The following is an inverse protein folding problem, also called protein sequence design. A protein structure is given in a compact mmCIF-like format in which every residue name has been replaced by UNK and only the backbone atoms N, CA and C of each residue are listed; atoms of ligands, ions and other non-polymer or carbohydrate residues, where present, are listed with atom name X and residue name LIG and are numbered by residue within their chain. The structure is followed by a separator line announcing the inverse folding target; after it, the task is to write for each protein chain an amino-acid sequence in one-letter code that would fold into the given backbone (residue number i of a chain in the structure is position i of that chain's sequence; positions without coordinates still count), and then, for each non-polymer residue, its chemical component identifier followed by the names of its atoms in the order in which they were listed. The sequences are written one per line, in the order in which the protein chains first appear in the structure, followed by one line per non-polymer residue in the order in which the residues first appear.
data_IF_954297559652
#
_entry.id   IF_954297559652
#
_cell.length_a   1.000
_cell.length_b   1.000
_cell.length_c   1.000
_cell.angle_alpha   90.00
_cell.angle_beta   90.00
_cell.angle_gamma   90.00
#
_symmetry.space_group_name_H-M   'P 1'
#
loop_
_entity.id
_entity.type
_entity.pdbx_description
1 polymer ?
#
# COMPACT_ATOMS: atom_id res chain seq x y z
N UNK A 1 1.77 18.28 -6.41
CA UNK A 1 3.17 17.74 -6.69
C UNK A 1 4.35 18.52 -7.08
N UNK A 2 4.27 18.99 -8.54
CA UNK A 2 5.41 20.18 -9.03
C UNK A 2 4.96 21.09 -7.96
N UNK A 3 4.31 22.06 -7.86
CA UNK A 3 3.94 23.35 -7.43
C UNK A 3 4.30 22.78 -5.53
N UNK A 4 4.14 21.97 -4.63
CA UNK A 4 4.86 21.68 -3.43
C UNK A 4 6.04 21.27 -3.71
N UNK A 5 6.76 20.75 -4.17
CA UNK A 5 7.98 20.49 -4.65
C UNK A 5 8.98 21.28 -4.81
N UNK A 6 8.48 22.44 -5.85
CA UNK A 6 9.14 23.67 -5.75
C UNK A 6 9.53 24.75 -4.62
N UNK A 7 8.50 24.10 -3.69
CA UNK A 7 9.07 25.36 -2.21
C UNK A 7 10.30 24.76 -2.26
N UNK A 8 10.58 23.75 -2.28
CA UNK A 8 11.96 22.62 -1.25
C UNK A 8 13.05 22.76 -2.42
N UNK A 9 12.67 22.41 -3.64
CA UNK A 9 13.87 22.35 -5.13
C UNK A 9 13.26 22.81 -6.03
N UNK A 10 13.66 24.56 -5.76
CA UNK A 10 13.03 25.36 -7.29
C UNK A 10 13.27 25.52 -9.01
N UNK A 11 14.12 24.10 -9.17
CA UNK A 11 14.53 23.41 -10.11
C UNK A 11 13.67 22.68 -10.82
N UNK A 12 12.66 22.26 -9.76
CA UNK A 12 11.38 21.07 -10.29
C UNK A 12 10.51 22.22 -11.19
N UNK A 13 10.30 23.03 -11.25
CA UNK A 13 9.14 24.15 -11.55
C UNK A 13 9.74 23.89 -13.33
N UNK A 14 11.34 23.93 -13.97
CA UNK A 14 10.69 23.17 -15.19
C UNK A 14 10.92 21.65 -15.74
N UNK A 15 10.26 20.70 -14.85
CA UNK A 15 9.88 19.60 -15.22
C UNK A 15 8.91 19.40 -16.09
N UNK A 16 9.36 18.43 -17.24
CA UNK A 16 7.73 18.47 -18.16
C UNK A 16 7.58 16.92 -17.66
N UNK A 17 5.90 17.04 -17.54
CA UNK A 17 5.35 15.70 -17.66
C UNK A 17 5.48 14.55 -18.30
N UNK A 18 5.77 13.82 -18.03
CA UNK A 18 5.46 12.13 -19.33
C UNK A 18 4.47 11.68 -18.96
N UNK A 19 3.73 10.96 -17.95
CA UNK A 19 2.45 10.00 -17.51
C UNK A 19 2.46 10.01 -16.09
N UNK A 20 1.17 9.81 -15.78
CA UNK A 20 1.14 9.35 -14.26
C UNK A 20 0.64 7.87 -13.97
N UNK A 21 1.21 7.09 -12.97
CA UNK A 21 0.62 6.04 -13.05
C UNK A 21 -0.50 6.16 -11.97
N UNK A 22 -1.55 5.15 -12.10
CA UNK A 22 -2.68 4.99 -11.39
C UNK A 22 -2.92 3.36 -11.13
N UNK A 23 -3.37 3.48 -9.77
CA UNK A 23 -3.77 2.10 -9.11
C UNK A 23 -4.65 2.10 -8.05
N UNK A 24 -5.26 0.93 -7.69
CA UNK A 24 -6.26 0.69 -6.57
C UNK A 24 -5.87 0.13 -5.80
N UNK A 25 -5.77 1.01 -4.05
CA UNK A 25 -5.10 0.43 -3.35
C UNK A 25 -5.95 -0.38 -2.16
N UNK A 26 -6.23 -1.58 -2.20
CA UNK A 26 -6.93 -2.32 -1.01
C UNK A 26 -6.48 -2.12 0.60
N UNK A 27 -7.32 -1.21 1.48
CA UNK A 27 -7.21 -1.02 2.51
C UNK A 27 -8.18 -1.73 3.06
N UNK A 28 -7.95 -1.89 4.53
CA UNK A 28 -9.08 -1.70 5.30
C UNK A 28 -10.02 -0.62 5.63
N UNK A 29 -11.08 -0.62 6.14
CA UNK A 29 -11.87 0.89 6.77
C UNK A 29 -11.51 1.51 7.31
N UNK A 30 -11.27 0.55 8.37
CA UNK A 30 -10.45 1.34 9.57
C UNK A 30 -8.87 2.13 9.09
N UNK A 31 -8.65 1.77 8.03
CA UNK A 31 -7.29 2.53 7.21
C UNK A 31 -7.54 3.47 6.27
N UNK A 32 -8.69 3.90 6.22
CA UNK A 32 -9.07 5.02 4.82
C UNK A 32 -8.23 6.57 5.17
N UNK A 33 -7.88 6.42 6.66
CA UNK A 33 -7.67 8.20 6.91
C UNK A 33 -6.23 8.04 7.53
N UNK A 34 -5.20 7.02 7.30
CA UNK A 34 -3.94 6.46 7.36
C UNK A 34 -3.23 6.01 6.01
N UNK A 35 -2.02 5.86 6.17
CA UNK A 35 -1.16 5.31 5.31
C UNK A 35 -0.89 3.77 5.72
N UNK A 36 -1.60 3.62 6.26
CA UNK A 36 -1.54 2.17 7.18
C UNK A 36 -2.00 1.11 6.53
N UNK A 37 -1.34 0.51 6.09
CA UNK A 37 -1.69 -1.37 5.35
C UNK A 37 -1.31 -2.42 5.76
N UNK A 38 -1.29 -2.60 6.80
CA UNK A 38 -1.38 -3.96 7.75
C UNK A 38 -2.02 -5.42 7.15
N UNK A 39 -0.88 -6.29 6.91
CA UNK A 39 -1.43 -7.69 6.18
C UNK A 39 -2.67 -7.80 6.98
N UNK A 40 -4.31 -8.19 6.35
CA UNK A 40 -4.95 -8.64 7.00
C UNK A 40 -4.90 -10.81 6.76
N UNK A 41 -4.79 -11.45 7.63
CA UNK A 41 -4.71 -13.07 7.04
C UNK A 41 -6.13 -13.39 7.59
N UNK A 42 -6.80 -14.13 7.09
CA UNK A 42 -7.73 -14.98 7.56
C UNK A 42 -8.03 -16.35 6.88
N UNK A 43 -7.76 -17.12 8.09
CA UNK A 43 -8.00 -18.93 7.70
C UNK A 43 -9.43 -19.04 7.96
N UNK A 44 -10.04 -20.27 6.90
CA UNK A 44 -11.35 -20.78 6.65
C UNK A 44 -11.40 -22.26 7.17
N UNK A 45 -11.26 -21.88 8.68
CA UNK A 45 -11.59 -23.53 9.59
C UNK A 45 -12.66 -24.67 8.66
N UNK A 46 -13.73 -24.23 8.26
CA UNK A 46 -14.69 -25.01 7.13
C UNK A 46 -14.01 -25.55 6.01
N UNK A 47 -12.43 -24.89 5.19
CA UNK A 47 -11.83 -24.93 4.65
C UNK A 47 -10.28 -25.24 4.36
N UNK A 48 -9.91 -26.77 4.88
CA UNK A 48 -8.73 -27.00 4.95
C UNK A 48 -7.45 -26.41 3.90
N UNK A 49 -6.47 -25.53 4.67
CA UNK A 49 -5.74 -25.27 3.42
C UNK A 49 -6.03 -23.85 2.82
N UNK A 50 -7.54 -23.45 2.68
CA UNK A 50 -7.54 -22.12 2.11
C UNK A 50 -7.22 -20.82 3.68
N UNK A 51 -6.54 -19.56 2.49
CA UNK A 51 -6.24 -18.59 3.47
C UNK A 51 -6.92 -17.35 2.44
N UNK A 52 -7.50 -16.40 3.01
CA UNK A 52 -7.59 -15.19 2.48
C UNK A 52 -6.41 -14.07 2.94
N UNK A 53 -6.17 -13.16 1.61
CA UNK A 53 -5.22 -12.05 2.12
C UNK A 53 -5.40 -10.85 1.83
N UNK A 54 -5.85 -9.56 2.63
CA UNK A 54 -5.70 -8.49 2.03
C UNK A 54 -4.73 -7.58 2.31
N UNK A 55 -3.78 -6.98 1.92
CA UNK A 55 -3.23 -6.58 1.09
C UNK A 55 -2.04 -5.88 1.98
N UNK A 56 -1.09 -5.84 1.55
CA UNK A 56 0.03 -5.08 2.32
C UNK A 56 1.00 -3.77 1.62
N UNK A 57 1.95 -3.19 2.12
CA UNK A 57 2.57 -3.08 1.65
C UNK A 57 3.66 -3.35 0.60
N UNK A 58 4.34 -3.40 -0.55
CA UNK A 58 5.82 -4.16 -0.55
C UNK A 58 7.32 -4.34 0.38
N UNK A 59 7.28 -3.24 0.99
CA UNK A 59 8.15 -3.32 2.08
C UNK A 59 7.92 -4.30 3.44
N UNK A 60 6.76 -4.84 3.55
CA UNK A 60 6.21 -5.17 4.49
C UNK A 60 5.25 -6.79 3.76
N UNK A 61 5.77 -7.31 3.05
CA UNK A 61 5.80 -8.56 2.51
C UNK A 61 6.21 -10.05 3.31
N UNK A 62 7.09 -9.96 3.94
CA UNK A 62 7.32 -10.97 5.23
C UNK A 62 7.26 -11.00 6.44
N UNK A 63 6.08 -9.39 6.53
CA UNK A 63 5.24 -9.68 8.01
C UNK A 63 4.42 -10.68 7.61
N UNK A 64 4.15 -11.21 6.37
CA UNK A 64 3.16 -12.13 6.42
C UNK A 64 3.50 -13.57 7.41
N UNK A 65 4.79 -13.77 7.24
CA UNK A 65 5.51 -14.92 7.93
C UNK A 65 5.20 -14.82 9.03
N UNK A 66 5.62 -14.01 9.80
CA UNK A 66 5.02 -13.54 11.33
C UNK A 66 3.36 -14.42 11.87
N UNK A 67 2.71 -13.98 11.02
CA UNK A 67 1.11 -14.43 10.58
C UNK A 67 0.94 -15.66 10.88
N UNK A 68 1.79 -16.70 9.55
CA UNK A 68 0.78 -18.04 9.93
C UNK A 68 2.55 -18.75 10.81
N UNK A 69 3.27 -18.49 11.21
CA UNK A 69 3.70 -19.01 12.39
C UNK A 69 2.84 -18.85 14.03
#
# INVERSE_FOLDING_TARGET
MVNDARRYMPAIGDVRWIQSLYDVKTVLIKNEHDDGRPILLQHHDDMPGLWSVLGSKIDNIYDLLELVE
#
